data_IF_269866451172
#
_entry.id   IF_269866451172
#
_cell.length_a   1.000
_cell.length_b   1.000
_cell.length_c   1.000
_cell.angle_alpha   90.00
_cell.angle_beta   90.00
_cell.angle_gamma   90.00
#
_symmetry.space_group_name_H-M   'P 1'
#
loop_
_entity.id
_entity.type
_entity.pdbx_description
1 polymer ?
#
# COMPACT_ATOMS: atom_id res chain seq x y z
N UNK A 1 -15.74 15.69 1.68
CA UNK A 1 -16.25 14.64 0.45
C UNK A 1 -16.60 13.17 0.83
N UNK A 2 -18.25 12.62 -0.04
CA UNK A 2 -19.03 11.28 0.28
C UNK A 2 -17.70 10.19 -0.02
N UNK A 3 -18.03 9.18 0.61
CA UNK A 3 -17.01 8.20 0.55
C UNK A 3 -17.45 7.54 -1.14
N UNK A 4 -18.63 7.78 -1.92
CA UNK A 4 -18.95 7.21 -3.16
C UNK A 4 -17.92 8.26 -3.93
N UNK A 5 -18.00 9.61 -3.66
CA UNK A 5 -17.31 10.44 -4.52
C UNK A 5 -15.69 10.16 -4.63
N UNK A 6 -15.05 9.92 -3.18
CA UNK A 6 -13.75 9.27 -3.11
C UNK A 6 -13.57 8.13 -4.20
N UNK A 7 -14.53 7.20 -3.78
CA UNK A 7 -14.22 5.71 -4.51
C UNK A 7 -14.31 6.07 -6.03
N UNK A 8 -14.71 6.93 -6.78
CA UNK A 8 -15.39 7.31 -8.38
C UNK A 8 -13.87 7.95 -8.42
N UNK A 9 -13.70 9.59 -7.69
CA UNK A 9 -11.86 9.96 -7.97
C UNK A 9 -10.96 8.99 -7.89
N UNK A 10 -11.00 7.88 -7.29
CA UNK A 10 -9.82 7.10 -7.40
C UNK A 10 -10.14 6.33 -8.78
N UNK A 11 -10.99 5.69 -9.12
CA UNK A 11 -11.25 4.42 -10.23
C UNK A 11 -10.44 5.61 -10.96
N UNK A 12 -11.58 6.72 -11.37
CA UNK A 12 -11.10 7.40 -12.54
C UNK A 12 -9.68 8.00 -12.87
N UNK A 13 -8.87 8.18 -11.84
CA UNK A 13 -7.72 8.62 -11.85
C UNK A 13 -6.90 7.74 -11.87
N UNK A 14 -6.97 6.52 -11.41
CA UNK A 14 -5.78 5.53 -11.42
C UNK A 14 -6.34 3.85 -11.94
N UNK A 15 -7.40 3.50 -12.02
CA UNK A 15 -8.30 2.46 -12.08
C UNK A 15 -8.42 2.25 -13.98
N UNK A 16 -7.09 2.89 -14.30
CA UNK A 16 -6.50 2.19 -15.84
C UNK A 16 -5.02 1.74 -15.56
N UNK A 17 -4.89 1.35 -14.11
CA UNK A 17 -3.04 0.76 -14.17
C UNK A 17 -3.25 -0.74 -13.88
N UNK A 18 -2.67 -1.76 -13.99
CA UNK A 18 -2.78 -3.28 -14.07
C UNK A 18 -2.63 -3.04 -12.46
N UNK A 19 -2.73 -4.82 -12.08
CA UNK A 19 -2.47 -4.93 -10.68
C UNK A 19 -1.21 -4.66 -10.38
N UNK A 20 -0.21 -4.46 -11.14
CA UNK A 20 1.26 -4.86 -10.59
C UNK A 20 1.94 -3.30 -11.05
N UNK A 21 1.02 -2.27 -11.91
CA UNK A 21 1.22 -0.84 -11.60
C UNK A 21 0.68 -0.24 -11.05
N UNK A 22 -0.56 -0.96 -9.82
CA UNK A 22 -1.20 -0.50 -8.82
C UNK A 22 -0.43 -0.60 -7.49
N UNK A 23 -0.12 -2.50 -7.28
CA UNK A 23 0.38 -2.60 -6.02
C UNK A 23 1.58 -1.83 -6.25
N UNK A 24 2.59 -1.70 -7.12
CA UNK A 24 3.51 -1.08 -6.92
C UNK A 24 3.40 0.18 -6.71
N UNK A 25 2.40 1.04 -7.35
CA UNK A 25 2.05 2.98 -6.92
C UNK A 25 1.77 2.80 -5.68
N UNK A 26 1.42 1.56 -4.73
CA UNK A 26 0.84 1.73 -3.38
C UNK A 26 1.97 1.36 -2.39
N UNK A 27 2.82 0.52 -2.70
CA UNK A 27 4.36 0.27 -2.42
C UNK A 27 4.97 2.02 -2.51
N UNK A 28 5.31 2.36 -3.71
CA UNK A 28 5.70 3.61 -3.50
C UNK A 28 5.22 4.90 -2.66
N UNK A 29 3.87 5.06 -2.68
CA UNK A 29 3.34 6.07 -1.88
C UNK A 29 3.44 6.00 -0.31
N UNK A 30 3.08 4.48 0.17
CA UNK A 30 3.76 3.79 1.65
C UNK A 30 4.97 3.96 1.99
N UNK A 31 5.97 3.60 1.29
CA UNK A 31 7.22 2.82 1.60
C UNK A 31 8.45 3.33 0.44
N UNK A 32 8.03 4.18 -0.46
CA UNK A 32 9.31 4.36 -1.14
C UNK A 32 10.65 4.67 -0.09
N UNK A 33 10.41 5.46 0.46
CA UNK A 33 11.77 5.37 1.44
C UNK A 33 12.26 4.36 2.37
N UNK A 34 11.79 3.49 2.27
CA UNK A 34 12.06 2.37 3.29
C UNK A 34 13.06 1.44 2.70
N UNK A 35 13.54 0.28 3.22
CA UNK A 35 14.74 -0.87 2.53
C UNK A 35 13.47 -1.89 1.66
N UNK A 36 14.03 -2.65 0.81
CA UNK A 36 13.15 -3.46 0.01
C UNK A 36 12.36 -4.66 0.89
N UNK A 37 12.66 -4.66 2.38
CA UNK A 37 12.01 -5.56 3.56
C UNK A 37 11.05 -4.67 3.58
N UNK A 38 10.64 -3.02 3.86
CA UNK A 38 9.83 -2.74 4.17
C UNK A 38 8.79 -1.92 3.35
N UNK A 39 9.11 -2.16 1.84
CA UNK A 39 7.91 -2.78 0.54
C UNK A 39 7.59 -3.66 0.38
N UNK A 40 8.52 -4.72 0.45
CA UNK A 40 7.61 -6.42 0.62
C UNK A 40 6.83 -6.30 2.09
N UNK A 41 6.78 -5.54 3.30
CA UNK A 41 6.21 -5.55 4.07
C UNK A 41 4.71 -5.07 3.84
N UNK A 42 4.95 -3.81 3.21
CA UNK A 42 3.30 -3.23 3.12
C UNK A 42 3.16 -4.30 2.02
N UNK A 43 3.54 -4.58 0.50
CA UNK A 43 3.28 -5.75 -0.53
C UNK A 43 2.39 -6.90 0.21
N UNK A 44 3.00 -7.28 1.31
CA UNK A 44 2.22 -8.10 2.06
C UNK A 44 1.30 -7.83 2.38
N UNK A 45 0.92 -6.72 3.03
CA UNK A 45 -0.46 -6.30 3.63
C UNK A 45 -1.13 -6.26 2.49
N UNK A 46 -0.83 -5.55 1.06
CA UNK A 46 -1.98 -6.05 -0.06
C UNK A 46 -2.35 -7.20 -0.44
N UNK A 47 -1.57 -8.09 -0.30
CA UNK A 47 -1.86 -9.54 -0.81
C UNK A 47 -2.81 -9.77 0.35
N UNK A 48 -2.50 -10.31 1.56
CA UNK A 48 -2.98 -10.80 2.91
C UNK A 48 -4.52 -9.82 3.25
N UNK A 49 -4.74 -8.71 2.84
CA UNK A 49 -5.88 -8.01 2.62
C UNK A 49 -6.76 -8.56 1.31
N UNK A 50 -6.29 -8.60 0.43
CA UNK A 50 -6.59 -9.58 -1.13
C UNK A 50 -7.54 -10.88 -0.55
N UNK A 51 -6.41 -11.86 0.19
CA UNK A 51 -7.16 -13.76 0.59
C UNK A 51 -7.89 -13.30 1.66
N UNK A 52 -7.78 -12.07 2.96
CA UNK A 52 -8.64 -12.32 4.36
C UNK A 52 -9.48 -11.22 4.52
N UNK A 53 -9.75 -10.07 4.01
CA UNK A 53 -10.36 -9.14 4.45
C UNK A 53 -11.57 -8.58 3.47
N UNK A 54 -12.46 -9.40 3.74
CA UNK A 54 -13.59 -8.85 2.50
C UNK A 54 -14.01 -7.96 2.64
N UNK A 55 -13.85 -6.84 3.36
CA UNK A 55 -14.79 -5.45 3.57
C UNK A 55 -13.74 -4.64 2.29
N UNK A 56 -12.57 -4.99 2.32
CA UNK A 56 -11.65 -4.46 1.13
C UNK A 56 -11.93 -4.58 -0.23
N UNK A 57 -12.35 -5.99 -0.76
CA UNK A 57 -12.36 -6.29 -1.63
C UNK A 57 -11.49 -7.73 -2.14
N UNK A 58 -12.23 -8.34 -3.17
CA UNK A 58 -11.11 -9.51 -3.58
C UNK A 58 -9.66 -9.34 -4.45
N UNK A 59 -9.39 -8.47 -5.16
CA UNK A 59 -8.69 -7.49 -6.06
C UNK A 59 -7.86 -6.67 -5.88
N UNK A 60 -6.51 -6.89 -6.28
CA UNK A 60 -5.63 -5.61 -5.98
C UNK A 60 -6.22 -4.45 -5.80
N UNK A 61 -7.04 -4.10 -7.32
CA UNK A 61 -7.86 -2.65 -7.60
C UNK A 61 -8.40 -2.66 -6.42
N UNK A 62 -10.06 -2.75 -5.72
CA UNK A 62 -10.48 -3.06 -4.90
C UNK A 62 -9.85 -2.51 -3.72
N UNK A 63 -8.72 -3.56 -3.40
CA UNK A 63 -8.00 -3.49 -2.08
C UNK A 63 -7.05 -1.75 -2.35
N UNK A 64 -6.69 -1.65 -2.77
CA UNK A 64 -5.82 -0.45 -3.25
C UNK A 64 -6.21 0.69 -3.32
N UNK A 65 -7.44 0.66 -4.08
CA UNK A 65 -8.60 2.02 -4.07
C UNK A 65 -9.55 1.89 -3.13
N UNK A 66 -9.57 1.30 -2.11
CA UNK A 66 -10.74 1.15 -1.25
C UNK A 66 -10.46 2.57 -0.56
N UNK A 67 -11.52 3.56 -0.81
CA UNK A 67 -11.33 4.31 0.02
C UNK A 67 -11.37 4.71 1.48
N UNK A 68 -10.07 5.52 1.98
CA UNK A 68 -9.40 5.80 3.15
C UNK A 68 -8.50 4.52 3.44
N UNK A 69 -8.12 3.63 2.82
CA UNK A 69 -7.11 2.19 2.97
C UNK A 69 -5.43 2.73 3.14
N UNK A 70 -5.46 3.69 2.07
CA UNK A 70 -4.13 3.94 1.70
C UNK A 70 -4.16 5.48 1.52
N UNK A 71 -3.84 6.65 2.43
CA UNK A 71 -4.10 7.82 2.30
C UNK A 71 -3.12 8.58 1.66
N UNK A 72 -2.10 7.87 0.88
CA UNK A 72 -1.45 8.64 -0.57
C UNK A 72 -2.52 8.61 -1.57
N UNK A 73 -3.12 8.34 -1.79
CA UNK A 73 -4.32 8.39 -2.98
C UNK A 73 -5.18 9.48 -2.45
N UNK A 74 -5.55 10.03 -1.36
CA UNK A 74 -6.13 11.28 -1.34
C UNK A 74 -5.46 12.19 -1.17
N UNK A 75 -6.29 13.27 -2.03
CA UNK A 75 -5.88 14.64 -2.13
C UNK A 75 -5.54 15.47 -1.52
N UNK A 76 -5.19 15.13 -0.29
CA UNK A 76 -5.34 16.59 0.98
C UNK A 76 -3.54 15.58 1.07
N UNK A 77 -3.18 14.81 0.57
CA UNK A 77 -1.68 13.73 1.39
C UNK A 77 -0.65 14.71 0.11
N UNK A 78 0.51 14.92 0.43
CA UNK A 78 1.28 15.25 0.13
C UNK A 78 2.23 14.55 -1.15
N UNK A 79 2.13 13.05 -0.78
CA UNK A 79 2.03 11.91 -1.69
C UNK A 79 1.21 12.52 -3.32
N UNK A 80 -0.12 12.48 -3.09
CA UNK A 80 -0.68 12.40 -4.05
C UNK A 80 -0.34 12.77 -5.35
N UNK A 81 -0.28 14.13 -5.67
CA UNK A 81 0.17 15.27 -6.94
C UNK A 81 1.40 13.79 -7.84
N UNK A 82 2.58 13.49 -6.81
CA UNK A 82 3.30 12.38 -7.67
C UNK A 82 2.63 11.69 -7.78
N UNK A 83 1.63 10.35 -7.30
CA UNK A 83 1.15 9.38 -7.81
C UNK A 83 0.37 9.85 -8.60
N UNK A 84 -0.31 10.71 -9.03
CA UNK A 84 -1.46 11.16 -9.64
C UNK A 84 -0.40 11.43 -11.46
N UNK A 85 0.58 11.87 -11.28
CA UNK A 85 1.60 12.16 -12.19
C UNK A 85 2.12 10.70 -12.78
N UNK A 86 2.34 9.80 -12.05
CA UNK A 86 3.18 8.33 -12.27
C UNK A 86 1.68 7.81 -12.69
N UNK A 87 1.01 7.63 -12.79
CA UNK A 87 -0.34 7.13 -12.89
C UNK A 87 -0.32 7.26 -14.63
N UNK A 88 -0.67 8.86 -14.63
CA UNK A 88 -0.72 9.57 -16.11
C UNK A 88 0.31 9.62 -17.13
N UNK A 89 1.71 9.13 -16.70
CA UNK A 89 2.61 8.74 -17.51
C UNK A 89 3.98 7.99 -17.20
N UNK A 90 3.24 6.92 -16.80
CA UNK A 90 3.76 5.24 -16.44
C UNK A 90 5.61 5.30 -17.05
N UNK A 91 4.74 4.99 -18.42
CA UNK A 91 6.37 4.43 -18.84
C UNK A 91 7.52 5.66 -18.95
N UNK A 92 7.30 6.54 -18.86
CA UNK A 92 7.92 8.05 -18.80
C UNK A 92 8.66 8.34 -16.75
N UNK A 93 7.90 7.73 -16.17
CA UNK A 93 7.96 7.82 -14.91
C UNK A 93 9.13 6.82 -14.64
N UNK A 94 8.40 5.79 -14.80
CA UNK A 94 8.97 4.28 -14.50
C UNK A 94 10.82 4.33 -15.14
N UNK A 95 10.76 4.81 -16.37
CA UNK A 95 12.41 5.24 -17.34
C UNK A 95 13.53 6.06 -16.43
N UNK A 96 12.69 6.85 -15.77
CA UNK A 96 13.13 8.00 -14.63
C UNK A 96 13.33 7.76 -13.25
N UNK A 97 12.34 7.19 -12.69
CA UNK A 97 12.36 6.75 -11.42
C UNK A 97 13.48 5.23 -10.81
N UNK A 98 14.12 5.19 -9.81
CA UNK A 98 15.25 4.09 -9.29
C UNK A 98 13.77 3.68 -8.41
N UNK A 99 13.34 3.95 -7.62
CA UNK A 99 12.53 3.81 -6.52
C UNK A 99 10.75 3.32 -7.29
N UNK A 100 10.54 3.58 -8.70
CA UNK A 100 9.22 3.33 -9.01
C UNK A 100 9.62 1.98 -9.33
N UNK A 101 10.91 1.97 -10.19
CA UNK A 101 11.74 0.58 -10.74
C UNK A 101 11.63 -0.35 -9.35
N UNK A 102 12.14 -0.22 -8.57
CA UNK A 102 12.20 -1.14 -7.59
C UNK A 102 10.59 -1.46 -6.85
N UNK A 103 9.82 -1.09 -6.85
CA UNK A 103 8.60 -0.89 -5.89
C UNK A 103 8.08 -1.61 -7.20
N UNK A 104 7.96 -1.69 -8.92
CA UNK A 104 7.51 -2.61 -9.91
C UNK A 104 7.85 -3.50 -9.72
N UNK A 105 9.47 -3.69 -9.61
CA UNK A 105 10.15 -4.72 -9.44
C UNK A 105 9.46 -5.72 -8.29
N UNK A 106 9.51 -5.46 -7.30
CA UNK A 106 9.21 -5.95 -5.70
C UNK A 106 7.35 -6.92 -6.51
N UNK A 107 6.75 -5.82 -6.83
CA UNK A 107 5.26 -6.31 -6.99
C UNK A 107 5.00 -7.17 -8.67
N UNK A 108 5.86 -7.21 -9.21
CA UNK A 108 5.88 -8.12 -10.60
C UNK A 108 6.50 -9.63 -9.42
N UNK A 109 7.37 -9.43 -8.52
CA UNK A 109 8.02 -10.51 -8.44
C UNK A 109 7.49 -11.56 -6.71
N UNK A 110 6.37 -10.58 -6.04
CA UNK A 110 5.18 -11.08 -5.14
C UNK A 110 4.42 -11.42 -6.16
N UNK A 111 3.97 -10.94 -7.03
CA UNK A 111 2.40 -11.47 -7.65
C UNK A 111 2.81 -13.09 -8.60
N UNK A 112 4.21 -13.08 -8.77
CA UNK A 112 4.53 -14.08 -9.62
C UNK A 112 5.07 -15.30 -8.45
N UNK A 113 5.00 -15.11 -7.15
CA UNK A 113 5.44 -15.99 -5.69
C UNK A 113 6.65 -16.37 -6.19
N UNK A 114 7.60 -15.15 -6.69
CA UNK A 114 8.98 -15.30 -6.44
C UNK A 114 9.77 -14.61 -5.03
N UNK A 115 9.15 -13.96 -4.66
CA UNK A 115 9.24 -13.17 -3.27
C UNK A 115 7.93 -13.82 -2.29
N UNK A 116 8.65 -14.51 -1.66
CA UNK A 116 7.60 -14.19 -0.03
C UNK A 116 7.35 -13.28 0.37
N UNK A 117 5.78 -13.43 1.47
CA UNK A 117 4.95 -12.31 1.93
C UNK A 117 6.55 -12.33 3.38
N UNK A 118 6.16 -10.77 3.97
CA UNK A 118 7.07 -10.74 5.37
C UNK A 118 6.65 -12.08 6.23
N UNK A 119 7.66 -13.01 6.38
CA UNK A 119 6.67 -14.01 7.34
C UNK A 119 5.55 -14.00 8.94
N UNK A 120 5.90 -12.76 9.71
CA UNK A 120 5.29 -12.49 10.55
C UNK A 120 3.87 -11.67 9.90
N UNK A 121 3.89 -11.03 8.98
CA UNK A 121 2.63 -11.05 8.51
C UNK A 121 1.94 -11.99 8.07
N UNK A 122 2.25 -12.88 7.32
CA UNK A 122 1.56 -13.92 6.79
C UNK A 122 0.97 -15.20 7.43
N UNK A 123 1.89 -15.39 8.43
CA UNK A 123 1.67 -16.38 9.79
C UNK A 123 0.14 -15.84 9.97
N UNK A 124 0.28 -14.39 10.56
CA UNK A 124 -1.04 -13.72 11.47
C UNK A 124 -2.03 -13.44 10.55
N UNK A 125 -1.96 -13.01 9.00
CA UNK A 125 -2.57 -13.00 8.23
C UNK A 125 -2.70 -10.94 8.88
N UNK A 126 -2.04 -10.51 8.85
CA UNK A 126 -2.11 -8.56 9.21
C UNK A 126 -2.27 -7.95 7.97
N UNK A 127 -3.35 -7.63 8.42
CA UNK A 127 -3.65 -6.31 7.65
C UNK A 127 -3.91 -5.10 7.71
N UNK A 128 -3.27 -4.65 8.89
CA UNK A 128 -3.15 -3.22 9.59
C UNK A 128 -1.63 -2.92 10.09
N UNK A 129 -1.61 -1.42 9.37
CA UNK A 129 0.13 -0.89 9.76
C UNK A 129 -0.02 0.50 10.23
N UNK A 130 1.06 0.65 10.75
CA UNK A 130 0.96 1.93 10.81
C UNK A 130 2.95 3.00 11.04
N UNK A 131 2.72 4.13 10.52
CA UNK A 131 4.11 4.21 10.94
C UNK A 131 4.54 5.05 12.51
N UNK A 132 6.28 3.87 12.77
CA UNK A 132 6.48 4.35 14.06
C UNK A 132 6.09 5.97 14.65
N UNK A 133 6.27 6.60 13.75
CA UNK A 133 6.19 8.58 13.88
C UNK A 133 4.65 8.64 14.22
N UNK A 134 3.60 7.70 13.78
CA UNK A 134 2.23 7.87 14.10
C UNK A 134 1.95 7.50 15.23
N UNK A 135 2.64 6.39 15.72
CA UNK A 135 2.19 5.89 17.08
C UNK A 135 2.73 6.86 17.88
N UNK A 136 3.59 7.79 18.26
CA UNK A 136 3.61 8.70 19.15
C UNK A 136 2.97 9.62 18.84
N UNK A 137 1.85 9.94 18.06
CA UNK A 137 1.13 11.33 18.27
C UNK A 137 -0.42 10.85 18.98
N UNK A 138 -1.00 12.04 19.22
CA UNK A 138 -2.76 11.97 19.16
C UNK A 138 -3.25 11.48 18.38
N UNK A 139 -3.30 11.40 16.99
CA UNK A 139 -3.58 11.07 16.08
C UNK A 139 -3.14 9.27 16.18
N UNK A 140 -2.37 8.27 16.68
CA UNK A 140 -2.87 7.49 16.51
C UNK A 140 -4.09 6.50 16.99
N UNK A 141 -4.09 5.30 16.12
CA UNK A 141 -5.54 4.81 15.74
C UNK A 141 -5.69 4.08 17.33
N UNK A 142 -6.61 3.69 17.71
CA UNK A 142 -7.26 2.97 18.90
C UNK A 142 -7.05 1.61 18.95
N UNK A 143 -6.86 1.01 18.02
CA UNK A 143 -7.31 -0.17 17.25
C UNK A 143 -5.33 -0.88 17.72
N UNK A 144 -4.46 -0.06 17.55
CA UNK A 144 -3.36 -0.42 18.13
C UNK A 144 -3.28 -0.86 19.59
N UNK A 145 -3.98 -0.39 20.30
CA UNK A 145 -4.39 -0.76 22.00
C UNK A 145 -4.80 -2.03 21.79
N UNK A 146 -5.49 -2.57 20.97
CA UNK A 146 -6.39 -4.03 20.69
C UNK A 146 -5.96 -4.91 20.22
N UNK A 147 -5.21 -4.50 19.12
CA UNK A 147 -4.18 -5.75 18.44
C UNK A 147 -3.04 -6.26 18.80
N UNK A 148 -2.61 -6.98 18.14
CA UNK A 148 -1.07 -7.65 18.50
C UNK A 148 -0.35 -7.28 17.59
N UNK A 149 0.93 -6.32 18.22
CA UNK A 149 2.05 -6.32 17.12
C UNK A 149 3.10 -7.81 16.62
N UNK A 150 2.81 -7.51 15.27
CA UNK A 150 3.40 -9.05 14.64
C UNK A 150 4.48 -9.06 13.90
N UNK A 151 5.10 -7.38 13.62
CA UNK A 151 5.96 -7.49 13.01
C UNK A 151 6.35 -5.60 12.87
N UNK A 152 7.72 -5.28 13.30
CA UNK A 152 8.40 -4.14 13.10
C UNK A 152 9.35 -3.93 11.83
N UNK A 153 9.29 -3.31 11.03
CA UNK A 153 9.89 -3.32 9.74
C UNK A 153 9.87 -2.13 9.25
N UNK A 154 11.38 -1.88 9.30
CA UNK A 154 11.97 -0.13 8.86
C UNK A 154 11.29 0.82 10.11
N UNK A 155 10.46 1.62 9.22
CA UNK A 155 9.54 2.69 10.03
C UNK A 155 8.47 2.01 10.34
N UNK A 156 7.72 1.14 10.54
CA UNK A 156 6.11 0.69 10.33
C UNK A 156 6.29 -0.34 11.32
N UNK A 157 4.68 -0.48 11.78
CA UNK A 157 4.74 -1.66 12.85
C UNK A 157 3.20 -2.32 12.28
N UNK A 158 3.21 -3.25 12.49
CA UNK A 158 2.15 -4.30 11.69
C UNK A 158 1.33 -5.37 12.79
N UNK A 159 0.14 -5.00 12.16
CA UNK A 159 -0.77 -5.75 13.50
C UNK A 159 -1.68 -6.56 13.20
N UNK A 160 -2.56 -7.68 13.56
CA UNK A 160 -3.43 -8.38 13.85
C UNK A 160 -4.17 -8.40 14.77
#
# INVERSE_FOLDING_TARGET
>A
MKTIDIKELLLNTFGHLDDKQLMALTIYGEARGESEEGKIAVGSVILERVDHRDWDGDTIQEVCLMPYQFSCYLPADPNYPALKLIAQDWETKYLHSTDLRECYRIACDMLAGLIPRTKGIAESHATQYLTTALRKTKACPKWVNTMNLVALVGSHEFYA
#
